data_IF_809157213598
#
_entry.id   IF_809157213598
#
_cell.length_a   1.000
_cell.length_b   1.000
_cell.length_c   1.000
_cell.angle_alpha   90.00
_cell.angle_beta   90.00
_cell.angle_gamma   90.00
#
_symmetry.space_group_name_H-M   'P 1'
#
loop_
_entity.id
_entity.type
_entity.pdbx_description
1 polymer ?
#
# COMPACT_ATOMS: atom_id res chain seq x y z
N UNK A 1 -18.09 -20.15 -26.67
CA UNK A 1 -16.62 -20.04 -26.17
C UNK A 1 -16.58 -18.57 -26.01
N UNK A 2 -15.92 -17.66 -25.13
CA UNK A 2 -15.98 -16.45 -25.21
C UNK A 2 -14.58 -16.87 -25.54
N UNK A 3 -13.87 -16.19 -26.41
CA UNK A 3 -11.96 -15.56 -26.52
C UNK A 3 -11.29 -14.54 -25.55
N UNK A 4 -11.34 -15.50 -24.62
CA UNK A 4 -10.93 -14.56 -23.38
C UNK A 4 -9.45 -14.23 -23.41
N UNK A 5 -9.01 -12.52 -23.88
CA UNK A 5 -7.28 -12.21 -23.72
C UNK A 5 -6.65 -13.21 -22.87
N UNK A 6 -5.45 -12.64 -23.60
CA UNK A 6 -3.94 -13.45 -22.40
C UNK A 6 -4.07 -13.16 -21.16
N UNK A 7 -4.67 -11.40 -21.01
CA UNK A 7 -4.48 -10.83 -19.95
C UNK A 7 -4.80 -11.37 -18.95
N UNK A 8 -6.82 -11.67 -19.48
CA UNK A 8 -7.56 -12.03 -18.28
C UNK A 8 -7.15 -13.11 -17.91
N UNK A 9 -6.79 -14.09 -18.62
CA UNK A 9 -6.47 -15.59 -18.21
C UNK A 9 -4.91 -15.28 -17.10
N UNK A 10 -4.06 -14.62 -17.34
CA UNK A 10 -3.19 -14.67 -16.63
C UNK A 10 -3.67 -13.72 -14.90
N UNK A 11 -4.64 -12.64 -15.33
CA UNK A 11 -5.52 -12.31 -14.09
C UNK A 11 -6.22 -13.21 -13.55
N UNK A 12 -6.96 -14.01 -13.83
CA UNK A 12 -7.86 -14.52 -12.86
C UNK A 12 -6.90 -15.76 -12.95
N UNK A 13 -5.49 -16.35 -12.79
CA UNK A 13 -4.72 -17.61 -12.69
C UNK A 13 -4.09 -16.84 -11.39
N UNK A 14 -3.44 -15.43 -11.58
CA UNK A 14 -2.84 -14.83 -10.15
C UNK A 14 -4.19 -14.93 -8.95
N UNK A 15 -5.46 -14.68 -9.26
CA UNK A 15 -6.24 -14.25 -8.56
C UNK A 15 -6.99 -15.81 -7.93
N UNK A 16 -6.20 -16.89 -8.67
CA UNK A 16 -6.80 -18.24 -8.52
C UNK A 16 -8.22 -18.20 -8.14
N UNK A 17 -8.46 -17.44 -9.32
CA UNK A 17 -10.25 -17.71 -9.93
C UNK A 17 -10.68 -18.14 -10.94
N UNK A 18 -9.48 -18.74 -11.93
CA UNK A 18 -9.30 -19.65 -13.15
C UNK A 18 -9.72 -20.94 -13.14
N UNK A 19 -11.28 -20.78 -14.27
CA UNK A 19 -11.54 -22.50 -14.26
C UNK A 19 -11.05 -23.24 -15.12
N UNK A 20 -10.40 -24.62 -14.80
CA UNK A 20 -10.02 -25.86 -14.95
C UNK A 20 -10.04 -25.36 -16.78
N UNK A 21 -10.76 -25.12 -17.72
CA UNK A 21 -10.63 -25.25 -19.16
C UNK A 21 -9.93 -23.56 -19.56
N UNK A 22 -10.13 -22.76 -18.61
CA UNK A 22 -9.52 -21.74 -18.92
C UNK A 22 -7.93 -21.90 -18.21
N UNK A 23 -7.85 -22.42 -18.19
CA UNK A 23 -6.43 -22.96 -17.04
C UNK A 23 -5.64 -23.22 -18.42
N UNK A 24 -6.32 -24.49 -18.84
CA UNK A 24 -5.55 -25.28 -20.12
C UNK A 24 -5.06 -24.37 -21.45
N UNK A 25 -6.27 -23.52 -21.86
CA UNK A 25 -6.46 -22.19 -22.41
C UNK A 25 -5.09 -21.66 -22.40
N UNK A 26 -5.15 -21.07 -21.06
CA UNK A 26 -3.79 -19.95 -20.85
C UNK A 26 -2.51 -21.04 -20.95
N UNK A 27 -2.36 -22.33 -20.74
CA UNK A 27 -1.23 -23.24 -21.20
C UNK A 27 -0.70 -22.84 -22.33
N UNK A 28 -1.68 -23.59 -23.14
CA UNK A 28 -1.54 -23.20 -24.77
C UNK A 28 -0.90 -21.93 -25.01
N UNK A 29 -1.66 -21.09 -24.67
CA UNK A 29 -1.31 -19.90 -25.55
C UNK A 29 0.19 -19.02 -25.15
N UNK A 30 0.41 -19.98 -23.79
CA UNK A 30 1.97 -19.52 -22.94
C UNK A 30 3.15 -20.25 -23.79
N UNK A 31 2.42 -21.49 -24.66
CA UNK A 31 3.70 -22.29 -25.10
C UNK A 31 3.50 -21.76 -26.31
N UNK A 32 3.06 -21.57 -27.06
CA UNK A 32 2.51 -20.59 -28.58
C UNK A 32 3.30 -19.29 -28.42
N UNK A 33 2.93 -18.44 -27.97
CA UNK A 33 3.58 -16.40 -27.82
C UNK A 33 4.31 -16.62 -26.80
N UNK A 34 5.80 -15.98 -27.29
CA UNK A 34 6.88 -15.79 -26.38
C UNK A 34 6.24 -14.42 -25.41
N UNK A 35 5.83 -13.47 -26.67
CA UNK A 35 5.26 -12.40 -25.68
C UNK A 35 4.34 -12.40 -24.28
N UNK A 36 3.73 -13.32 -24.67
CA UNK A 36 2.74 -14.04 -23.58
C UNK A 36 3.50 -14.57 -22.17
N UNK A 37 4.80 -15.42 -22.89
CA UNK A 37 4.96 -15.96 -21.89
C UNK A 37 6.01 -14.70 -21.12
N UNK A 38 6.94 -13.88 -21.68
CA UNK A 38 7.61 -13.01 -21.07
C UNK A 38 6.67 -12.26 -20.29
N UNK A 39 5.13 -11.47 -20.47
CA UNK A 39 4.24 -10.79 -19.42
C UNK A 39 3.98 -11.71 -18.55
N UNK A 40 3.93 -12.97 -18.48
CA UNK A 40 3.39 -13.57 -17.81
C UNK A 40 4.61 -13.88 -16.33
N UNK A 41 5.86 -14.09 -16.76
CA UNK A 41 6.47 -14.10 -16.24
C UNK A 41 7.64 -12.90 -15.30
N UNK A 42 7.12 -11.30 -16.12
CA UNK A 42 7.06 -10.28 -15.25
C UNK A 42 6.05 -10.09 -14.01
N UNK A 43 5.13 -10.67 -14.36
CA UNK A 43 3.55 -10.67 -13.36
C UNK A 43 4.26 -11.39 -12.63
N UNK A 44 4.51 -12.59 -12.87
CA UNK A 44 5.21 -13.47 -11.43
C UNK A 44 6.02 -13.16 -10.88
N UNK A 45 7.52 -12.73 -11.15
CA UNK A 45 8.28 -12.07 -10.46
C UNK A 45 7.65 -11.01 -9.63
N UNK A 46 6.79 -10.15 -10.11
CA UNK A 46 6.75 -9.03 -9.65
C UNK A 46 5.62 -9.47 -8.10
N UNK A 47 4.60 -10.51 -8.21
CA UNK A 47 4.29 -11.41 -7.45
C UNK A 47 4.56 -12.30 -6.02
N UNK A 48 5.95 -12.35 -6.76
CA UNK A 48 6.73 -13.33 -5.50
C UNK A 48 7.50 -12.21 -4.50
N UNK A 49 7.87 -10.45 -5.05
CA UNK A 49 8.39 -9.87 -4.62
C UNK A 49 7.14 -9.26 -3.79
N UNK A 50 6.12 -8.84 -3.96
CA UNK A 50 5.23 -8.59 -3.13
C UNK A 50 4.24 -9.94 -1.90
N UNK A 51 4.86 -11.46 -2.30
CA UNK A 51 4.17 -12.38 -1.65
C UNK A 51 5.33 -12.29 -0.17
N UNK A 52 6.77 -12.03 -0.85
CA UNK A 52 8.05 -12.07 0.12
C UNK A 52 8.10 -10.99 1.28
N UNK A 53 7.78 -9.85 1.21
CA UNK A 53 7.03 -9.20 1.69
C UNK A 53 5.89 -9.76 2.69
N UNK A 54 5.14 -9.99 2.45
CA UNK A 54 3.60 -10.26 2.95
C UNK A 54 4.04 -11.36 3.67
N UNK A 55 4.92 -12.95 3.36
CA UNK A 55 5.25 -13.81 4.07
C UNK A 55 6.58 -13.72 5.09
N UNK A 56 7.41 -12.57 4.66
CA UNK A 56 8.21 -12.02 6.02
C UNK A 56 7.35 -11.72 7.53
N UNK A 57 6.30 -11.43 6.95
CA UNK A 57 5.19 -10.80 8.20
C UNK A 57 4.26 -11.70 9.19
N UNK A 58 4.20 -12.32 7.91
CA UNK A 58 3.64 -14.06 8.72
C UNK A 58 4.20 -14.86 9.26
N UNK A 59 5.46 -15.28 8.82
CA UNK A 59 6.15 -16.19 9.32
C UNK A 59 6.63 -15.94 11.05
N UNK A 60 6.81 -14.69 11.30
CA UNK A 60 7.36 -14.61 12.84
C UNK A 60 5.57 -14.03 13.63
N UNK A 61 4.61 -13.89 13.41
CA UNK A 61 3.69 -13.55 14.38
C UNK A 61 3.18 -15.52 14.28
N UNK A 62 3.09 -16.32 13.47
CA UNK A 62 3.02 -17.22 13.87
C UNK A 62 3.83 -18.22 14.80
N UNK A 63 4.91 -17.78 14.50
CA UNK A 63 6.02 -18.15 15.63
C UNK A 63 5.88 -18.08 16.84
N UNK A 64 5.35 -16.78 17.13
CA UNK A 64 5.54 -16.07 18.22
C UNK A 64 3.91 -17.01 19.29
N UNK A 65 3.07 -17.11 18.49
CA UNK A 65 1.46 -17.76 18.68
C UNK A 65 2.06 -19.25 19.25
N UNK A 66 2.69 -19.84 18.45
CA UNK A 66 3.05 -21.34 18.88
C UNK A 66 3.70 -21.25 20.12
N UNK A 67 4.85 -20.44 20.39
CA UNK A 67 5.19 -20.35 21.98
C UNK A 67 4.19 -19.70 22.91
N UNK A 68 3.39 -19.06 22.92
CA UNK A 68 2.65 -18.76 24.12
C UNK A 68 1.34 -19.76 24.10
N UNK A 69 1.05 -20.68 23.27
CA UNK A 69 -0.06 -22.06 23.37
C UNK A 69 0.19 -23.14 24.56
N UNK A 70 1.86 -23.31 24.15
CA UNK A 70 2.64 -24.65 24.56
C UNK A 70 3.09 -23.96 26.39
N UNK A 71 2.73 -22.95 26.98
CA UNK A 71 2.98 -22.66 28.23
C UNK A 71 1.60 -22.65 29.07
N UNK A 72 0.33 -22.38 28.43
CA UNK A 72 -0.93 -22.37 29.16
C UNK A 72 -1.55 -23.67 29.47
N UNK A 73 -1.50 -24.57 28.60
CA UNK A 73 -2.42 -26.44 28.63
C UNK A 73 -1.53 -27.05 29.80
N UNK A 74 -2.18 -26.76 31.42
CA UNK A 74 -2.27 -27.71 32.01
C UNK A 74 -2.83 -28.82 31.85
N UNK A 75 -2.10 -30.31 31.89
CA UNK A 75 -2.51 -32.20 31.47
C UNK A 75 -3.70 -32.34 32.05
N UNK A 76 -4.50 -32.69 31.35
CA UNK A 76 -5.91 -33.71 32.00
C UNK A 76 -5.60 -34.82 32.15
N UNK A 77 -5.78 -35.53 33.60
CA UNK A 77 -5.56 -37.05 34.24
C UNK A 77 -6.83 -37.44 33.33
N UNK A 78 -6.44 -39.00 32.98
CA UNK A 78 -7.03 -40.10 32.50
C UNK A 78 -8.28 -40.65 33.42
N UNK A 79 -9.22 -40.21 32.96
CA UNK A 79 -10.43 -40.75 33.41
C UNK A 79 -10.88 -42.44 32.41
N UNK A 80 -10.25 -43.34 32.29
CA UNK A 80 -11.16 -44.54 31.21
C UNK A 80 -12.37 -45.35 31.87
N UNK A 81 -13.31 -45.27 30.55
CA UNK A 81 -13.89 -46.93 30.03
C UNK A 81 -15.25 -47.09 31.29
N UNK A 82 -16.41 -46.22 30.50
CA UNK A 82 -17.66 -47.22 30.56
C UNK A 82 -18.90 -47.17 29.39
N UNK A 83 -18.19 -46.58 27.95
CA UNK A 83 -19.57 -45.78 27.38
C UNK A 83 -19.56 -46.76 25.54
N UNK A 84 -18.90 -48.36 26.43
CA UNK A 84 -18.55 -49.06 24.45
C UNK A 84 -19.39 -50.45 24.32
N UNK A 85 -20.75 -50.38 25.13
CA UNK A 85 -22.19 -51.27 25.32
C UNK A 85 -23.18 -50.92 24.46
N UNK A 86 -23.84 -49.61 24.40
CA UNK A 86 -24.86 -49.44 24.29
C UNK A 86 -25.20 -48.50 23.06
N UNK A 87 -24.25 -47.96 22.52
CA UNK A 87 -24.30 -47.28 21.31
C UNK A 87 -24.86 -47.42 19.94
N UNK A 88 -24.88 -49.09 19.57
CA UNK A 88 -25.14 -49.38 17.90
C UNK A 88 -26.46 -49.40 18.00
N UNK A 89 -27.41 -49.44 18.88
CA UNK A 89 -29.14 -49.28 18.77
C UNK A 89 -29.75 -47.94 18.73
N UNK A 90 -29.54 -47.55 19.43
CA UNK A 90 -30.04 -46.25 19.36
C UNK A 90 -29.83 -45.34 17.91
N UNK A 91 -28.41 -45.35 17.83
CA UNK A 91 -28.33 -44.92 16.18
C UNK A 91 -28.74 -45.17 15.12
N UNK A 92 -29.19 -46.38 14.92
CA UNK A 92 -30.13 -46.78 13.93
C UNK A 92 -31.71 -46.34 13.36
N UNK A 93 -32.40 -46.37 15.21
CA UNK A 93 -33.31 -45.88 15.06
C UNK A 93 -33.66 -44.38 14.20
N UNK A 94 -32.85 -43.86 14.80
CA UNK A 94 -32.99 -42.13 14.75
C UNK A 94 -32.38 -41.98 13.06
N UNK A 95 -31.24 -42.84 12.78
CA UNK A 95 -30.98 -42.84 11.38
C UNK A 95 -32.56 -43.26 10.39
N UNK A 96 -33.23 -44.20 10.89
CA UNK A 96 -34.44 -44.31 10.04
C UNK A 96 -35.73 -43.32 9.87
N UNK A 97 -35.61 -42.55 11.51
CA UNK A 97 -36.69 -41.79 11.26
C UNK A 97 -36.27 -40.65 10.73
N UNK A 98 -35.44 -39.96 10.51
CA UNK A 98 -34.88 -38.67 9.74
C UNK A 98 -34.82 -39.46 8.13
N UNK A 99 -34.95 -40.63 7.74
CA UNK A 99 -34.99 -40.68 6.44
C UNK A 99 -36.37 -40.98 5.81
N UNK A 100 -37.43 -40.83 7.17
CA UNK A 100 -38.72 -40.95 6.41
C UNK A 100 -39.69 -40.03 6.93
N UNK A 101 -39.05 -38.42 7.73
CA UNK A 101 -39.53 -37.29 7.97
C UNK A 101 -39.08 -36.60 6.98
N UNK A 102 -37.92 -36.30 6.40
CA UNK A 102 -37.74 -35.22 5.14
C UNK A 102 -37.99 -35.59 4.13
N UNK A 103 -39.23 -35.04 3.76
CA UNK A 103 -39.28 -35.42 1.95
C UNK A 103 -38.16 -34.58 0.92
N UNK A 104 -37.43 -35.11 0.16
CA UNK A 104 -36.65 -35.27 -0.42
C UNK A 104 -36.62 -34.05 -1.10
N UNK A 105 -36.69 -33.17 -1.25
CA UNK A 105 -36.79 -31.78 -1.83
C UNK A 105 -35.18 -31.45 -1.76
N UNK A 106 -34.75 -32.06 -2.73
CA UNK A 106 -33.24 -31.63 -3.66
C UNK A 106 -34.10 -30.24 -4.36
N UNK A 107 -34.06 -28.86 -3.60
CA UNK A 107 -33.29 -27.97 -4.26
C UNK A 107 -32.14 -28.32 -4.98
N UNK A 108 -31.84 -28.38 -6.35
CA UNK A 108 -30.80 -28.31 -6.73
C UNK A 108 -30.07 -26.62 -6.58
N UNK A 109 -29.29 -26.30 -5.34
CA UNK A 109 -29.12 -24.84 -5.67
C UNK A 109 -27.84 -25.04 -6.41
N UNK A 110 -28.44 -24.67 -7.25
CA UNK A 110 -26.91 -23.80 -8.15
C UNK A 110 -26.17 -22.84 -7.69
N UNK A 111 -24.73 -23.77 -7.65
CA UNK A 111 -23.56 -23.01 -7.07
C UNK A 111 -23.45 -21.75 -7.69
N UNK A 112 -24.40 -20.99 -6.22
CA UNK A 112 -24.01 -19.76 -6.53
C UNK A 112 -22.32 -18.94 -6.47
N UNK A 113 -22.03 -18.77 -7.38
CA UNK A 113 -21.30 -17.98 -7.75
C UNK A 113 -20.55 -16.94 -6.35
N UNK A 114 -20.74 -17.16 -4.58
CA UNK A 114 -20.10 -16.60 -3.62
C UNK A 114 -18.46 -16.01 -4.84
N UNK A 115 -18.84 -15.34 -5.88
CA UNK A 115 -17.71 -14.31 -5.83
C UNK A 115 -17.83 -13.55 -5.12
N UNK A 116 -16.66 -13.91 -3.76
CA UNK A 116 -16.47 -12.62 -2.23
C UNK A 116 -15.91 -11.68 -3.28
N UNK A 117 -17.00 -10.51 -3.69
CA UNK A 117 -16.06 -9.67 -3.58
C UNK A 117 -15.44 -9.01 -2.27
N UNK A 118 -14.74 -8.98 -2.47
CA UNK A 118 -13.13 -8.55 -1.46
C UNK A 118 -13.60 -7.39 -2.00
N UNK A 119 -14.07 -6.56 -1.32
CA UNK A 119 -14.33 -4.72 -1.43
C UNK A 119 -13.31 -3.98 -1.73
N UNK A 120 -12.81 -3.81 -2.27
CA UNK A 120 -11.63 -3.08 -2.21
C UNK A 120 -11.42 -1.74 -1.47
N UNK A 121 -11.55 -2.15 -0.27
CA UNK A 121 -11.45 -0.28 0.13
C UNK A 121 -10.44 0.45 -0.01
N UNK A 122 -10.90 1.99 0.69
CA UNK A 122 -9.64 3.06 0.50
C UNK A 122 -8.45 2.54 1.72
N UNK A 123 -7.34 3.07 1.64
CA UNK A 123 -6.48 3.00 2.34
C UNK A 123 -7.17 3.70 3.58
N UNK A 124 -6.39 3.85 4.82
CA UNK A 124 -6.44 4.59 5.93
C UNK A 124 -5.37 4.72 7.18
N UNK A 125 -5.67 5.41 8.02
CA UNK A 125 -4.32 5.07 9.21
C UNK A 125 -3.77 4.09 9.87
N UNK A 126 -2.48 3.98 9.23
CA UNK A 126 -1.93 3.14 9.36
C UNK A 126 -0.33 2.88 9.52
N UNK A 127 0.08 2.46 10.76
CA UNK A 127 1.62 3.32 10.48
C UNK A 127 2.25 1.75 11.71
N UNK A 128 3.34 1.31 11.32
CA UNK A 128 4.24 0.97 12.29
C UNK A 128 5.48 1.23 12.98
N UNK A 129 5.76 1.83 14.25
CA UNK A 129 7.41 2.50 14.46
C UNK A 129 8.47 1.20 15.05
N UNK A 130 9.42 1.25 14.40
CA UNK A 130 10.22 0.23 14.59
C UNK A 130 11.35 1.22 15.59
N UNK A 131 12.12 0.57 16.55
CA UNK A 131 12.32 1.36 17.64
C UNK A 131 14.16 0.58 17.48
N UNK A 132 15.16 1.40 17.58
CA UNK A 132 16.67 1.11 17.54
C UNK A 132 17.01 -0.58 17.73
N UNK A 133 16.61 -0.62 19.14
CA UNK A 133 16.68 -2.59 19.16
C UNK A 133 15.41 -3.17 18.69
N UNK A 134 14.88 -2.83 17.65
CA UNK A 134 14.18 -3.96 16.57
C UNK A 134 12.91 -3.93 17.24
N UNK A 135 12.12 -3.08 18.22
CA UNK A 135 11.03 -3.72 18.52
C UNK A 135 10.10 -2.81 17.63
N UNK A 136 8.89 -3.84 17.52
CA UNK A 136 8.05 -3.21 15.98
C UNK A 136 6.78 -2.66 17.26
N UNK A 137 5.93 -1.73 16.93
CA UNK A 137 4.68 -1.06 17.73
C UNK A 137 3.82 -0.31 16.45
N UNK A 138 2.74 -0.97 16.56
CA UNK A 138 2.10 -0.81 15.64
C UNK A 138 0.90 0.37 16.13
N UNK A 139 0.89 1.28 15.79
CA UNK A 139 0.23 2.45 15.25
C UNK A 139 -0.93 2.77 15.51
N UNK A 140 -1.37 1.57 14.73
CA UNK A 140 -3.04 1.55 13.66
C UNK A 140 -4.40 1.73 14.49
N UNK A 141 -4.27 0.61 15.83
CA UNK A 141 -5.19 0.46 16.26
C UNK A 141 -5.37 1.54 17.80
N UNK A 142 -4.28 2.23 18.07
CA UNK A 142 -4.24 3.17 18.84
C UNK A 142 -5.03 4.36 19.45
N UNK A 143 -6.12 3.96 20.17
CA UNK A 143 -6.91 5.08 20.70
C UNK A 143 -5.71 5.03 21.72
N UNK A 144 -5.73 7.25 21.65
CA UNK A 144 -4.57 7.57 22.00
C UNK A 144 -3.70 7.22 23.91
N UNK A 145 -2.77 6.47 23.03
CA UNK A 145 -1.98 5.87 23.89
C UNK A 145 -0.58 6.47 24.28
N UNK A 146 -0.43 6.38 25.53
CA UNK A 146 1.75 6.84 25.87
C UNK A 146 2.24 5.42 25.37
N UNK A 147 3.16 5.38 24.95
CA UNK A 147 3.96 4.48 24.17
C UNK A 147 5.33 4.53 25.01
N UNK A 148 5.63 4.02 25.23
CA UNK A 148 7.34 3.95 26.55
C UNK A 148 8.16 2.88 25.05
N UNK A 149 9.00 3.30 24.66
CA UNK A 149 9.67 2.12 23.94
C UNK A 149 11.36 2.15 24.99
N UNK A 150 11.60 0.72 25.10
CA UNK A 150 12.63 -0.04 25.58
C UNK A 150 13.41 0.87 26.00
N UNK A 151 14.13 2.25 25.28
CA UNK A 151 15.32 3.04 25.55
C UNK A 151 14.31 4.41 25.85
N UNK A 152 13.73 3.93 26.74
CA UNK A 152 12.93 4.97 27.89
C UNK A 152 11.89 6.30 26.90
N UNK A 153 12.29 6.39 25.65
CA UNK A 153 11.74 7.53 25.07
C UNK A 153 9.90 7.22 25.15
N UNK A 154 9.14 8.49 25.32
CA UNK A 154 7.70 8.31 25.16
C UNK A 154 7.25 9.04 24.19
N UNK A 155 6.61 8.39 23.77
CA UNK A 155 5.60 8.76 22.80
C UNK A 155 4.05 8.89 23.00
N UNK A 156 3.47 9.62 22.50
CA UNK A 156 2.30 10.17 22.79
C UNK A 156 1.58 9.67 21.57
N UNK A 157 0.68 8.64 21.17
CA UNK A 157 -0.22 8.67 20.16
C UNK A 157 -1.74 9.35 20.02
N UNK A 158 -2.19 10.03 19.63
CA UNK A 158 -3.15 11.08 19.48
C UNK A 158 -3.95 10.28 17.82
N UNK A 159 -5.21 9.99 18.21
CA UNK A 159 -5.96 9.77 16.48
C UNK A 159 -6.09 10.96 15.97
N UNK A 160 -5.81 12.10 16.65
CA UNK A 160 -5.87 13.59 15.99
C UNK A 160 -4.54 13.95 15.53
N UNK A 161 -4.32 13.81 16.53
CA UNK A 161 -2.86 15.12 16.20
C UNK A 161 -1.23 14.08 16.21
N UNK A 162 -1.80 12.50 15.18
CA UNK A 162 -0.68 11.74 15.15
C UNK A 162 0.20 11.19 16.25
N UNK A 163 1.84 10.85 16.02
CA UNK A 163 2.43 10.54 17.05
C UNK A 163 3.45 11.88 17.08
N UNK A 164 3.56 12.05 18.77
CA UNK A 164 4.20 12.94 19.51
C UNK A 164 5.27 12.87 20.36
N UNK A 165 6.62 13.01 20.45
CA UNK A 165 7.79 13.22 21.54
C UNK A 165 6.97 14.10 23.07
N UNK A 166 6.67 13.19 24.31
CA UNK A 166 6.81 13.72 25.57
C UNK A 166 8.47 14.30 25.37
N UNK A 167 8.53 15.37 25.83
CA UNK A 167 9.82 16.38 25.82
C UNK A 167 10.34 16.45 27.03
N UNK A 168 8.86 15.98 28.51
CA UNK A 168 9.85 16.51 29.25
C UNK A 168 10.51 15.07 29.65
N UNK A 169 10.92 14.24 29.41
CA UNK A 169 12.34 13.52 29.77
C UNK A 169 13.29 13.24 28.86
N UNK A 170 13.47 14.38 27.80
CA UNK A 170 14.29 14.28 26.51
C UNK A 170 15.76 14.74 26.78
N UNK A 171 16.12 15.14 27.70
CA UNK A 171 17.08 16.08 28.24
C UNK A 171 18.45 15.91 28.14
N UNK A 172 18.78 14.33 28.81
CA UNK A 172 19.98 13.87 28.57
C UNK A 172 19.68 12.64 27.85
N UNK A 173 19.09 11.70 26.48
CA UNK A 173 19.28 10.86 26.46
C UNK A 173 20.18 10.89 24.62
N UNK A 174 21.15 9.14 24.97
CA UNK A 174 21.53 9.28 23.87
C UNK A 174 21.03 9.38 22.44
N UNK A 175 21.24 10.28 21.43
CA UNK A 175 20.58 10.23 20.06
C UNK A 175 20.12 8.44 19.53
N UNK A 176 19.20 8.37 19.19
CA UNK A 176 18.95 6.94 18.88
C UNK A 176 17.57 7.46 17.56
N UNK A 177 18.19 6.34 16.63
CA UNK A 177 16.75 6.40 15.26
C UNK A 177 15.97 5.26 15.20
N UNK A 178 14.79 6.13 15.15
CA UNK A 178 13.53 5.23 15.28
C UNK A 178 12.85 5.30 13.55
N UNK A 179 12.16 4.33 13.20
CA UNK A 179 11.60 4.11 11.88
C UNK A 179 10.09 4.06 12.20
N UNK A 180 9.74 4.97 10.91
CA UNK A 180 8.04 4.71 10.81
C UNK A 180 7.69 4.41 9.35
N UNK A 181 7.17 3.17 9.16
CA UNK A 181 6.98 2.61 8.35
C UNK A 181 5.14 2.65 8.09
N UNK A 182 5.16 3.46 7.24
CA UNK A 182 3.65 3.34 6.53
C UNK A 182 3.12 2.12 5.15
N UNK A 183 2.41 1.09 5.34
CA UNK A 183 1.96 0.19 4.45
C UNK A 183 1.62 0.79 3.47
N UNK A 184 1.39 -0.38 2.47
CA UNK A 184 0.38 -0.02 1.38
C UNK A 184 -1.12 0.04 1.82
N UNK A 185 -2.00 1.32 1.45
CA UNK A 185 -3.49 1.47 1.75
C UNK A 185 -3.41 2.12 3.52
N UNK A 186 -2.01 2.82 4.00
CA UNK A 186 -1.60 3.32 4.46
C UNK A 186 -1.32 4.59 4.58
N UNK A 187 -1.95 6.12 5.80
CA UNK A 187 -1.31 7.19 5.66
C UNK A 187 -1.12 7.55 7.28
N UNK A 188 -0.02 8.45 7.65
CA UNK A 188 0.31 8.66 8.82
C UNK A 188 0.93 9.84 8.90
N UNK A 189 0.73 10.29 10.27
CA UNK A 189 1.43 11.90 10.54
C UNK A 189 1.94 11.93 12.02
N UNK A 190 2.99 12.69 12.09
CA UNK A 190 3.70 12.61 13.39
C UNK A 190 4.76 13.77 13.38
N UNK A 191 4.68 14.31 14.75
CA UNK A 191 5.66 15.09 15.09
C UNK A 191 7.04 15.22 15.49
N UNK A 192 8.35 15.88 14.96
CA UNK A 192 9.57 15.38 15.26
C UNK A 192 10.08 16.03 16.44
N UNK A 193 11.26 15.50 17.24
CA UNK A 193 11.44 16.44 18.29
C UNK A 193 11.50 17.96 18.13
N UNK A 194 12.16 18.81 17.05
CA UNK A 194 11.73 20.14 17.13
C UNK A 194 10.92 20.35 16.55
N UNK A 195 9.74 20.19 16.48
CA UNK A 195 8.67 20.41 16.01
C UNK A 195 8.15 20.43 14.83
N UNK A 196 8.82 20.05 13.96
CA UNK A 196 8.93 19.07 12.58
C UNK A 196 7.55 18.54 12.31
N UNK A 197 6.53 19.05 11.63
CA UNK A 197 4.99 18.22 11.32
C UNK A 197 5.36 17.27 9.66
N UNK A 198 5.10 15.62 10.17
CA UNK A 198 5.58 15.23 8.98
C UNK A 198 4.49 14.25 8.86
N UNK A 199 3.73 14.64 7.18
CA UNK A 199 2.91 13.34 6.42
C UNK A 199 3.53 12.17 6.26
N UNK A 200 3.21 11.05 6.11
CA UNK A 200 3.72 10.13 5.27
C UNK A 200 3.05 9.38 4.84
N UNK A 201 2.77 9.48 3.57
CA UNK A 201 1.99 8.35 2.30
C UNK A 201 2.07 7.31 2.54
N UNK A 202 1.52 6.68 1.59
CA UNK A 202 1.33 4.92 1.56
C UNK A 202 2.72 4.67 0.76
N UNK A 203 2.86 3.75 1.44
CA UNK A 203 3.86 2.54 0.78
C UNK A 203 5.57 3.40 1.13
N UNK A 204 5.60 3.93 2.10
CA UNK A 204 6.13 5.44 3.08
C UNK A 204 7.28 4.73 3.88
N UNK A 205 8.78 5.04 4.00
CA UNK A 205 9.22 5.23 5.28
C UNK A 205 10.26 6.20 5.91
N UNK A 206 10.25 6.39 6.53
CA UNK A 206 10.84 8.29 7.34
C UNK A 206 11.63 7.02 9.03
N UNK A 207 13.12 7.52 8.52
CA UNK A 207 14.07 7.37 9.82
C UNK A 207 14.63 8.76 10.19
N UNK A 208 14.52 8.92 11.85
CA UNK A 208 14.50 10.24 12.54
C UNK A 208 15.11 9.38 13.70
N UNK A 209 15.80 10.62 14.49
CA UNK A 209 16.30 10.23 15.64
C UNK A 209 15.33 10.78 16.63
N UNK A 210 15.04 10.62 17.89
CA UNK A 210 14.44 10.58 18.85
C UNK A 210 14.88 12.02 19.58
N UNK A 211 15.82 12.87 19.50
CA UNK A 211 16.76 13.85 19.26
C UNK A 211 17.58 14.58 18.71
N UNK A 212 17.59 15.76 18.02
CA UNK A 212 18.34 16.13 17.11
C UNK A 212 20.07 17.19 17.85
N UNK A 213 20.56 16.60 17.71
CA UNK A 213 21.97 16.82 18.48
C UNK A 213 23.33 17.35 17.23
N UNK A 214 23.88 18.32 17.47
CA UNK A 214 24.66 18.78 16.54
C UNK A 214 24.49 20.34 15.86
N UNK A 215 24.79 20.23 14.53
CA UNK A 215 25.02 21.11 13.90
C UNK A 215 23.78 21.21 12.66
N UNK A 216 23.47 20.07 12.43
CA UNK A 216 22.04 19.64 11.48
C UNK A 216 21.04 18.62 12.27
N UNK A 217 19.34 18.98 11.93
CA UNK A 217 18.84 17.68 11.81
C UNK A 217 18.50 17.25 11.04
N UNK A 218 18.78 15.80 10.80
CA UNK A 218 18.67 15.21 9.62
C UNK A 218 17.57 13.88 9.78
N UNK A 219 17.10 13.70 8.74
CA UNK A 219 15.84 12.37 8.85
C UNK A 219 15.89 11.37 7.33
N UNK A 220 15.62 10.41 7.20
CA UNK A 220 15.72 9.75 5.94
C UNK A 220 14.58 9.44 5.49
N UNK A 221 14.20 9.51 4.49
CA UNK A 221 12.85 9.10 3.58
C UNK A 221 12.76 7.86 2.27
N UNK A 222 12.19 7.27 2.54
CA UNK A 222 11.34 6.45 1.03
C UNK A 222 10.15 6.49 0.62
N UNK A 223 9.69 6.90 0.18
CA UNK A 223 8.46 7.18 -0.74
C UNK A 223 8.38 8.79 -0.60
N UNK A 224 6.76 8.82 -0.09
CA UNK A 224 6.29 10.22 -0.11
C UNK A 224 6.49 10.78 0.92
N UNK A 225 6.80 11.80 1.19
CA UNK A 225 6.18 12.54 2.63
C UNK A 225 6.16 13.99 2.18
N UNK A 226 4.84 14.89 3.13
CA UNK A 226 4.74 16.30 3.20
C UNK A 226 5.43 16.56 5.00
N UNK A 227 6.08 17.68 4.49
CA UNK A 227 6.78 18.25 5.51
C UNK A 227 6.83 19.77 5.56
N UNK A 228 6.19 20.05 7.22
CA UNK A 228 6.06 21.44 7.57
C UNK A 228 7.00 21.20 8.62
N UNK A 229 8.22 22.22 8.31
CA UNK A 229 10.16 22.09 9.12
C UNK A 229 9.96 23.25 9.65
N UNK A 230 9.91 23.17 11.54
CA UNK A 230 10.29 24.14 12.41
C UNK A 230 11.23 25.08 11.91
N UNK A 231 11.30 26.23 11.94
CA UNK A 231 12.31 27.29 11.35
C UNK A 231 13.22 27.37 12.84
N UNK A 232 14.67 27.38 11.84
CA UNK A 232 15.53 27.08 12.79
C UNK A 232 16.84 27.26 11.73
N UNK A 233 17.32 28.94 11.98
CA UNK A 233 18.30 29.27 10.66
C UNK A 233 19.64 28.46 11.07
N UNK A 234 20.27 28.46 12.46
CA UNK A 234 21.51 27.59 13.25
C UNK A 234 21.57 26.34 12.82
N UNK A 235 20.65 25.59 12.42
CA UNK A 235 20.61 24.25 12.66
C UNK A 235 19.67 23.81 11.60
N UNK A 236 20.37 23.77 10.14
CA UNK A 236 19.43 23.31 9.37
C UNK A 236 19.15 21.72 9.00
N UNK A 237 17.86 21.84 8.07
CA UNK A 237 16.96 20.54 8.10
C UNK A 237 17.72 19.80 6.87
N UNK A 238 17.80 18.41 6.84
CA UNK A 238 18.56 17.72 5.97
C UNK A 238 17.37 16.83 5.90
N UNK A 239 16.94 16.50 4.90
CA UNK A 239 15.98 15.19 4.28
C UNK A 239 16.84 14.56 3.50
N UNK A 240 17.34 13.16 3.44
CA UNK A 240 18.35 12.44 3.06
C UNK A 240 17.29 11.27 1.79
N UNK A 241 17.14 11.11 0.79
CA UNK A 241 15.84 10.56 -0.09
C UNK A 241 17.39 9.40 -1.12
N UNK A 242 17.93 9.11 -0.62
CA UNK A 242 18.93 7.61 -1.46
C UNK A 242 20.15 8.74 -1.24
N UNK A 243 20.76 8.87 -2.32
CA UNK A 243 21.71 9.67 -2.67
C UNK A 243 21.56 11.16 -2.18
N UNK A 244 20.67 11.51 -2.74
CA UNK A 244 20.02 12.91 -2.45
C UNK A 244 19.85 13.37 -1.68
N UNK A 245 19.96 14.50 -1.25
CA UNK A 245 19.84 15.71 -0.29
C UNK A 245 18.76 16.97 -0.44
N UNK A 246 18.02 16.93 0.13
CA UNK A 246 16.91 18.51 0.68
C UNK A 246 17.36 19.06 2.05
N UNK A 247 17.80 20.21 1.22
CA UNK A 247 17.97 21.14 2.72
C UNK A 247 17.19 22.03 2.66
N UNK A 248 16.65 22.48 4.23
CA UNK A 248 15.98 23.51 4.49
C UNK A 248 16.36 24.72 5.58
N UNK A 249 15.37 25.43 6.49
CA UNK A 249 15.95 26.23 7.15
C UNK A 249 14.40 26.61 8.39
N UNK A 250 13.06 26.33 7.31
CA UNK A 250 11.96 26.01 7.90
C UNK A 250 11.10 26.54 6.85
N UNK A 251 10.45 25.50 6.15
CA UNK A 251 9.75 25.44 4.78
C UNK A 251 8.79 24.45 4.90
N UNK A 252 7.85 24.75 3.93
CA UNK A 252 6.51 23.40 3.84
C UNK A 252 7.30 23.15 2.00
N UNK A 253 7.54 21.55 2.08
CA UNK A 253 7.47 20.76 1.05
C UNK A 253 7.03 19.53 0.97
N UNK A 254 6.64 18.58 -0.38
CA UNK A 254 6.51 17.57 -0.59
C UNK A 254 7.39 16.85 -1.43
N UNK A 255 7.81 15.89 -0.96
CA UNK A 255 8.95 15.06 -1.36
C UNK A 255 8.83 13.75 -1.35
N UNK A 256 8.93 13.20 -3.18
CA UNK A 256 8.52 11.90 -4.13
C UNK A 256 9.58 11.07 -4.17
N UNK A 257 10.19 10.12 -3.28
CA UNK A 257 11.40 9.42 -3.44
C UNK A 257 11.16 7.85 -3.01
N UNK A 258 9.86 7.41 -4.26
CA UNK A 258 9.35 5.93 -4.10
C UNK A 258 10.65 4.65 -4.97
N UNK A 259 11.85 4.21 -3.94
CA UNK A 259 12.73 3.41 -4.55
C UNK A 259 12.22 2.58 -6.05
N UNK A 260 11.16 2.51 -6.11
CA UNK A 260 10.38 1.83 -7.51
C UNK A 260 10.15 2.62 -8.69
N UNK A 261 10.47 3.97 -8.46
CA UNK A 261 9.97 5.39 -9.12
C UNK A 261 11.56 5.75 -9.84
N UNK A 262 11.36 5.96 -11.01
CA UNK A 262 12.59 6.84 -11.75
C UNK A 262 13.09 8.05 -11.61
N UNK A 263 12.29 8.61 -10.84
CA UNK A 263 11.90 10.45 -10.80
C UNK A 263 11.82 10.14 -8.92
N UNK A 264 12.67 11.59 -8.51
CA UNK A 264 12.94 11.88 -6.98
C UNK A 264 12.38 13.45 -7.46
N UNK A 265 11.38 13.67 -6.68
CA UNK A 265 10.03 15.23 -6.63
C UNK A 265 10.34 15.55 -5.76
N UNK A 266 10.67 17.26 -6.25
CA UNK A 266 10.54 18.13 -4.47
C UNK A 266 9.93 19.70 -4.72
N UNK A 267 8.70 19.49 -4.02
CA UNK A 267 7.29 20.31 -4.91
C UNK A 267 7.54 21.46 -3.05
N UNK A 268 8.04 22.41 -3.54
CA UNK A 268 8.11 23.60 -2.76
C UNK A 268 7.34 24.51 -2.51
N UNK A 269 6.30 24.69 -1.19
CA UNK A 269 5.22 25.57 -1.32
C UNK A 269 5.34 26.54 0.05
N UNK A 270 5.93 26.46 0.77
CA UNK A 270 6.75 27.98 1.32
C UNK A 270 8.03 27.88 1.87
N UNK A 271 8.86 28.88 1.73
CA UNK A 271 10.19 28.78 2.37
C UNK A 271 10.99 28.99 1.10
N UNK A 272 12.19 27.88 1.21
CA UNK A 272 13.48 27.29 0.18
C UNK A 272 13.51 26.33 0.53
N UNK A 273 14.22 25.98 -0.84
CA UNK A 273 14.39 24.10 -0.87
C UNK A 273 15.71 24.36 -1.53
N UNK A 274 16.79 23.88 -0.85
CA UNK A 274 18.31 23.26 -1.58
C UNK A 274 18.32 21.85 -2.13
N UNK A 275 18.15 21.48 -2.90
CA UNK A 275 17.86 20.06 -3.68
C UNK A 275 19.74 19.38 -4.34
N UNK A 276 19.72 18.59 -3.76
CA UNK A 276 21.58 18.42 -3.82
C UNK A 276 21.30 16.63 -4.54
N UNK A 277 22.06 16.33 -5.56
CA UNK A 277 22.55 14.82 -5.90
C UNK A 277 23.77 15.05 -5.68
N UNK A 278 24.78 13.85 -6.34
CA UNK A 278 26.01 14.13 -5.96
C UNK A 278 26.70 14.64 -7.12
N UNK A 279 25.78 15.12 -8.07
CA UNK A 279 26.58 16.41 -9.42
C UNK A 279 26.54 17.73 -9.12
N UNK A 280 24.87 17.84 -8.91
CA UNK A 280 24.62 19.00 -9.38
C UNK A 280 23.85 19.68 -7.96
N UNK A 281 23.40 20.81 -7.66
CA UNK A 281 22.61 21.30 -6.77
C UNK A 281 21.49 22.76 -7.53
N UNK A 282 20.00 22.12 -6.96
CA UNK A 282 18.98 23.47 -7.64
C UNK A 282 18.52 23.73 -6.16
N UNK A 283 18.06 25.57 -6.22
CA UNK A 283 17.63 25.90 -5.49
C UNK A 283 16.17 26.24 -6.37
N UNK A 284 15.13 26.17 -5.38
CA UNK A 284 13.87 25.93 -5.33
C UNK A 284 13.04 27.17 -4.96
N UNK A 285 12.10 27.93 -5.27
CA UNK A 285 11.63 29.12 -4.93
C UNK A 285 9.41 28.41 -4.90
N UNK A 286 9.22 29.31 -4.05
CA UNK A 286 7.66 28.88 -3.75
C UNK A 286 6.68 28.97 -5.12
N UNK A 287 6.17 27.40 -5.46
CA UNK A 287 5.74 27.28 -6.81
C UNK A 287 6.74 26.61 -8.26
N UNK A 288 7.92 26.12 -7.45
CA UNK A 288 8.93 25.42 -8.24
C UNK A 288 8.97 23.73 -7.45
N UNK A 289 9.04 23.18 -8.81
CA UNK A 289 9.65 21.76 -8.19
C UNK A 289 10.69 21.36 -8.93
N UNK A 290 11.55 20.17 -8.12
CA UNK A 290 12.72 19.71 -9.05
C UNK A 290 12.41 18.40 -8.82
N UNK A 291 12.91 18.05 -10.11
CA UNK A 291 12.64 16.60 -10.54
C UNK A 291 13.98 16.56 -11.08
N UNK A 292 14.18 14.84 -10.50
CA UNK A 292 15.72 14.22 -10.86
C UNK A 292 15.62 13.09 -11.60
N UNK A 293 15.57 12.62 -12.44
CA UNK A 293 16.01 11.03 -13.45
C UNK A 293 17.13 10.60 -12.96
N UNK A 294 16.71 9.30 -12.35
CA UNK A 294 17.78 8.59 -11.19
C UNK A 294 18.59 7.73 -12.53
N UNK A 295 18.05 7.23 -13.69
CA UNK A 295 18.98 6.71 -14.96
C UNK A 295 19.51 7.88 -15.39
N UNK A 296 19.11 9.18 -15.77
CA UNK A 296 19.90 10.25 -16.58
C UNK A 296 20.59 11.07 -15.37
N UNK A 297 20.59 10.77 -14.44
CA UNK A 297 21.27 11.75 -13.76
C UNK A 297 20.77 13.37 -13.81
N UNK A 298 19.86 13.65 -14.61
CA UNK A 298 19.17 14.84 -15.38
C UNK A 298 18.57 15.41 -14.03
N UNK A 299 19.04 16.80 -13.48
CA UNK A 299 18.02 17.19 -12.27
C UNK A 299 17.55 18.44 -13.07
N UNK A 300 16.00 18.80 -13.19
CA UNK A 300 15.42 19.90 -13.76
C UNK A 300 14.75 20.57 -12.93
N UNK A 301 14.20 21.64 -12.97
CA UNK A 301 12.83 22.54 -12.38
C UNK A 301 12.24 23.20 -13.33
N UNK A 302 11.30 22.99 -12.62
CA UNK A 302 10.05 23.82 -13.07
C UNK A 302 9.09 24.50 -12.82
N UNK A 303 8.05 25.20 -12.89
CA UNK A 303 7.24 25.66 -12.00
C UNK A 303 5.73 24.75 -12.09
N UNK A 304 5.24 24.70 -11.25
CA UNK A 304 4.15 23.79 -11.23
C UNK A 304 2.94 24.00 -10.43
N UNK A 305 1.21 24.11 -10.32
CA UNK A 305 0.80 23.85 -9.09
C UNK A 305 0.93 23.18 -8.13
N UNK A 306 1.40 23.98 -6.81
CA UNK A 306 1.83 22.90 -5.95
C UNK A 306 0.57 21.80 -5.20
N UNK A 307 -0.82 22.61 -5.56
CA UNK A 307 -2.34 21.63 -5.05
C UNK A 307 -2.22 20.25 -5.72
N UNK A 308 -1.71 20.04 -6.77
CA UNK A 308 -1.37 19.13 -7.61
C UNK A 308 -0.57 17.64 -6.60
N UNK A 309 0.56 18.00 -5.93
CA UNK A 309 1.47 17.38 -5.66
C UNK A 309 1.26 17.30 -3.93
N UNK A 310 0.13 17.99 -3.31
CA UNK A 310 -0.07 18.54 -2.07
C UNK A 310 -1.71 18.10 -1.52
N UNK A 311 -2.68 17.68 -2.34
CA UNK A 311 -3.93 18.01 -2.31
C UNK A 311 -4.25 16.28 -1.33
N UNK A 312 -2.98 15.05 -1.87
CA UNK A 312 -3.06 14.19 -0.46
C UNK A 312 -3.51 14.45 1.03
N UNK A 313 -2.49 15.73 1.55
CA UNK A 313 -2.82 15.42 2.71
C UNK A 313 -4.07 15.82 3.37
N UNK A 314 -4.94 16.75 1.87
CA UNK A 314 -6.35 17.33 2.48
C UNK A 314 -7.36 15.91 2.25
N UNK A 315 -7.32 14.94 1.78
CA UNK A 315 -7.93 13.58 1.41
C UNK A 315 -8.48 13.31 0.29
N UNK A 316 -7.68 14.35 -0.92
CA UNK A 316 -8.29 14.23 -2.46
C UNK A 316 -7.05 14.06 -3.18
N UNK A 317 -7.07 13.53 -4.24
CA UNK A 317 -5.68 13.77 -5.27
C UNK A 317 -6.09 14.68 -6.48
N UNK A 318 -6.01 15.47 -6.74
CA UNK A 318 -5.83 16.36 -8.11
C UNK A 318 -5.09 16.13 -9.05
N UNK A 319 -5.93 15.89 -10.44
CA UNK A 319 -4.91 15.60 -11.52
C UNK A 319 -5.08 16.93 -12.46
N UNK A 320 -4.04 17.54 -13.14
CA UNK A 320 -3.99 18.14 -14.27
C UNK A 320 -2.92 17.65 -15.37
N UNK A 321 -3.23 17.47 -16.37
CA UNK A 321 -2.78 16.14 -17.75
C UNK A 321 -1.90 15.24 -17.53
N UNK A 322 -1.98 14.69 -16.22
CA UNK A 322 -1.64 13.32 -15.23
C UNK A 322 -1.21 12.30 -16.10
N UNK A 323 -0.30 11.38 -16.94
CA UNK A 323 -0.04 10.34 -17.22
C UNK A 323 -1.21 9.35 -16.48
N UNK A 324 -1.74 8.59 -17.10
CA UNK A 324 -2.45 7.59 -16.78
C UNK A 324 -1.64 6.53 -15.66
N UNK A 325 -0.26 5.97 -16.16
CA UNK A 325 0.84 5.43 -15.50
C UNK A 325 1.29 6.24 -14.22
N UNK A 326 1.02 7.48 -14.09
CA UNK A 326 1.28 7.92 -12.66
C UNK A 326 0.53 8.08 -11.72
N UNK A 327 -1.12 8.28 -11.93
CA UNK A 327 -2.48 8.00 -11.42
C UNK A 327 -2.63 6.26 -10.76
N UNK A 328 -2.30 5.73 -11.91
CA UNK A 328 -2.34 4.26 -11.77
C UNK A 328 -1.49 3.79 -10.50
N UNK A 329 0.11 3.90 -10.61
CA UNK A 329 0.78 4.20 -9.52
C UNK A 329 0.55 4.95 -8.23
N UNK A 330 -0.25 5.86 -7.95
CA UNK A 330 -0.77 6.52 -6.63
C UNK A 330 -1.95 5.01 -6.09
N UNK A 331 -2.91 5.26 -7.04
CA UNK A 331 -4.15 4.40 -6.68
C UNK A 331 -3.85 2.82 -6.52
N UNK A 332 -2.72 2.02 -6.63
CA UNK A 332 -2.12 1.00 -6.14
C UNK A 332 -1.60 1.13 -4.79
N UNK A 333 -0.66 2.03 -4.47
CA UNK A 333 -0.44 2.16 -3.15
C UNK A 333 -1.56 2.73 -2.42
N UNK A 334 -2.71 3.40 -3.06
CA UNK A 334 -3.74 3.48 -1.67
C UNK A 334 -4.65 2.41 -1.34
N UNK A 335 -4.80 1.73 -2.91
CA UNK A 335 -5.92 0.52 -2.31
C UNK A 335 -5.10 -0.73 -2.65
N UNK A 336 -4.30 -1.01 -2.39
CA UNK A 336 -3.50 -2.07 -2.52
C UNK A 336 -4.01 -2.83 -3.57
N UNK A 337 -3.78 -2.69 -4.81
CA UNK A 337 -3.95 -2.76 -6.47
C UNK A 337 -3.20 -3.12 -7.12
N UNK A 338 -2.92 -3.90 -8.07
CA UNK A 338 -2.40 -3.81 -9.52
C UNK A 338 -2.92 -3.47 -10.77
N UNK A 339 -2.62 -2.73 -11.32
CA UNK A 339 -2.83 -2.74 -12.86
C UNK A 339 -1.84 -2.62 -14.03
N UNK A 340 -2.84 -3.37 -14.70
CA UNK A 340 -2.52 -4.11 -15.88
C UNK A 340 -2.94 -3.42 -17.15
N UNK A 341 -2.08 -3.18 -17.89
CA UNK A 341 -2.11 -2.01 -19.31
C UNK A 341 -2.43 -3.67 -20.23
N UNK A 342 -3.55 -3.62 -20.93
CA UNK A 342 -3.52 -4.26 -22.46
C UNK A 342 -2.65 -3.77 -23.22
N UNK A 343 -2.55 -2.66 -23.60
CA UNK A 343 -1.28 -1.59 -24.32
C UNK A 343 -0.64 -0.26 -23.83
N UNK A 344 0.25 -0.47 -23.94
CA UNK A 344 0.93 0.73 -23.55
C UNK A 344 0.95 2.13 -24.09
N UNK A 345 0.38 2.53 -25.09
CA UNK A 345 -0.65 3.32 -25.02
C UNK A 345 -1.30 4.50 -24.45
N UNK A 346 -1.91 3.35 -23.63
CA UNK A 346 -2.99 3.62 -22.12
C UNK A 346 -2.07 4.50 -21.02
N UNK A 347 -0.37 3.83 -21.16
CA UNK A 347 0.20 4.66 -20.07
C UNK A 347 0.09 5.83 -20.17
N UNK A 348 0.43 6.99 -21.54
CA UNK A 348 0.70 8.01 -21.11
C UNK A 348 -0.53 8.58 -21.70
N UNK A 349 -1.88 8.18 -21.50
CA UNK A 349 -3.05 9.02 -21.78
C UNK A 349 -3.15 10.02 -20.31
N UNK A 350 -3.03 11.17 -21.06
CA UNK A 350 -3.56 12.31 -19.67
C UNK A 350 -4.77 12.43 -19.30
N UNK A 351 -4.97 12.65 -18.04
CA UNK A 351 -6.22 12.80 -17.33
C UNK A 351 -5.99 13.57 -16.08
N UNK A 352 -7.45 14.74 -16.18
CA UNK A 352 -7.17 15.92 -15.49
C UNK A 352 -8.83 15.72 -14.62
N UNK A 353 -8.76 16.10 -13.46
CA UNK A 353 -9.90 15.35 -12.21
C UNK A 353 -9.39 15.69 -10.75
N UNK A 354 -10.47 14.87 -10.19
CA UNK A 354 -10.16 15.26 -8.93
C UNK A 354 -10.67 14.45 -8.18
N UNK A 355 -10.45 13.58 -7.14
CA UNK A 355 -10.88 12.37 -6.35
C UNK A 355 -10.49 12.43 -5.32
N UNK A 356 -11.72 11.98 -4.37
CA UNK A 356 -11.68 11.58 -2.87
C UNK A 356 -11.00 10.46 -2.62
N UNK A 357 -9.99 10.89 -1.51
CA UNK A 357 -9.13 9.78 -1.10
C UNK A 357 -10.12 8.52 -0.37
N UNK A 358 -11.73 8.81 0.30
CA UNK A 358 -12.25 8.31 1.20
C UNK A 358 -13.57 7.31 0.03
N UNK A 359 -13.39 7.60 -1.31
CA UNK A 359 -14.08 6.86 -2.09
C UNK A 359 -13.40 5.85 -2.44
N UNK A 360 -14.83 4.48 -2.93
CA UNK A 360 -13.98 3.50 -3.38
C UNK A 360 -13.36 3.59 -4.94
N UNK A 361 -12.76 2.06 -4.83
CA UNK A 361 -12.38 2.07 -6.23
C UNK A 361 -12.46 2.41 -7.43
N UNK A 362 -13.84 1.54 -7.64
CA UNK A 362 -14.69 1.33 -8.57
C UNK A 362 -15.70 2.70 -8.78
N UNK A 363 -15.71 4.02 -7.93
CA UNK A 363 -16.36 5.22 -8.44
C UNK A 363 -15.22 6.21 -8.70
N UNK A 364 -13.71 5.92 -8.38
CA UNK A 364 -12.86 6.65 -8.52
C UNK A 364 -12.47 6.35 -10.70
N UNK A 365 -12.57 4.88 -10.51
CA UNK A 365 -11.92 4.35 -11.83
C UNK A 365 -13.63 4.65 -12.65
N UNK A 366 -14.68 4.87 -12.40
CA UNK A 366 -15.91 5.48 -13.23
C UNK A 366 -15.79 7.01 -13.36
N UNK A 367 -15.37 7.48 -12.58
CA UNK A 367 -14.56 9.22 -12.88
C UNK A 367 -13.92 8.94 -14.10
N UNK A 368 -12.93 7.95 -13.89
CA UNK A 368 -11.83 8.53 -15.12
C UNK A 368 -12.30 8.04 -16.38
N UNK A 369 -13.67 6.53 -16.41
CA UNK A 369 -13.77 5.95 -17.50
C UNK A 369 -15.15 7.06 -18.29
N UNK A 370 -15.60 7.94 -17.64
CA UNK A 370 -16.62 8.90 -18.41
C UNK A 370 -15.84 9.64 -18.82
N UNK A 371 -14.65 9.77 -18.68
CA UNK A 371 -13.77 11.24 -19.18
C UNK A 371 -12.55 11.04 -20.13
N UNK A 372 -12.30 9.79 -20.47
CA UNK A 372 -11.68 9.13 -21.03
C UNK A 372 -12.25 7.99 -22.06
N UNK A 373 -11.08 7.20 -23.05
CA UNK A 373 -11.96 6.18 -24.21
C UNK A 373 -11.02 4.93 -23.72
N UNK A 374 -11.02 4.66 -21.93
CA UNK A 374 -10.66 3.50 -21.60
C UNK A 374 -11.60 3.11 -20.77
N UNK A 375 -11.50 1.71 -20.10
CA UNK A 375 -12.20 0.92 -19.60
C UNK A 375 -11.14 0.06 -18.44
N UNK A 376 -12.12 -0.18 -17.62
CA UNK A 376 -11.45 -0.97 -16.32
C UNK A 376 -12.22 -1.72 -15.98
N UNK A 377 -11.58 -3.41 -16.15
CA UNK A 377 -11.98 -4.50 -15.84
C UNK A 377 -11.57 -5.05 -14.40
N UNK A 378 -12.25 -4.80 -13.44
CA UNK A 378 -11.50 -5.44 -11.80
C UNK A 378 -11.63 -7.04 -12.05
N UNK A 379 -10.05 -7.77 -11.52
CA UNK A 379 -10.62 -8.80 -10.89
C UNK A 379 -9.64 -9.34 -9.79
N UNK A 380 -10.36 -9.50 -9.14
CA UNK A 380 -9.97 -9.62 -7.61
C UNK A 380 -8.93 -8.25 -7.13
N UNK A 381 -7.66 -8.15 -7.08
CA UNK A 381 -6.89 -7.25 -6.64
C UNK A 381 -6.14 -6.57 -8.00
N UNK A 382 -6.68 -6.85 -9.30
CA UNK A 382 -5.78 -6.82 -10.79
C UNK A 382 -6.84 -6.07 -11.33
N UNK A 383 -6.27 -5.34 -11.64
CA UNK A 383 -7.44 -3.90 -12.39
C UNK A 383 -7.09 -3.72 -13.95
N UNK A 384 -7.26 -4.48 -15.03
CA UNK A 384 -7.14 -4.49 -16.37
C UNK A 384 -7.46 -3.19 -16.98
N UNK A 385 -6.59 -2.39 -17.70
CA UNK A 385 -6.54 -1.20 -18.48
C UNK A 385 -6.69 -1.89 -20.17
N UNK A 386 -8.07 -1.42 -20.31
CA UNK A 386 -8.23 -1.40 -22.04
C UNK A 386 -9.12 -0.62 -22.68
N UNK A 387 -9.41 -0.46 -24.09
CA UNK A 387 -10.02 0.59 -24.75
C UNK A 387 -11.34 0.22 -24.80
N UNK A 388 -12.20 1.76 -24.67
CA UNK A 388 -13.63 1.00 -24.43
C UNK A 388 -14.38 0.63 -25.66
N UNK A 389 -13.73 0.67 -26.95
CA UNK A 389 -14.59 0.21 -27.99
C UNK A 389 -14.26 -2.06 -28.13
N UNK A 390 -13.22 -1.84 -27.24
CA UNK A 390 -13.16 -3.45 -27.48
C UNK A 390 -13.92 -3.76 -26.81
N UNK A 391 -14.95 -3.45 -24.77
CA UNK A 391 -15.48 -3.79 -24.41
C UNK A 391 -16.86 -3.85 -24.76
N UNK A 392 -17.33 -2.96 -26.29
CA UNK A 392 -18.31 -2.96 -26.64
C UNK A 392 -18.62 -4.17 -27.41
N UNK A 393 -17.72 -4.76 -28.27
CA UNK A 393 -17.74 -5.92 -29.54
C UNK A 393 -17.87 -7.07 -28.44
N UNK A 394 -17.37 -7.57 -27.34
CA UNK A 394 -17.55 -8.37 -26.84
C UNK A 394 -18.89 -8.43 -26.13
N UNK A 395 -19.94 -7.29 -25.76
CA UNK A 395 -21.45 -7.15 -25.59
C UNK A 395 -21.96 -7.78 -26.36
N UNK A 396 -21.75 -7.49 -27.59
CA UNK A 396 -22.69 -7.91 -29.01
C UNK A 396 -22.24 -9.29 -29.72
N UNK A 397 -21.39 -10.17 -29.36
CA UNK A 397 -21.38 -11.54 -29.46
C UNK A 397 -22.07 -12.67 -28.61
N UNK A 398 -22.85 -11.62 -27.37
CA UNK A 398 -23.73 -12.56 -26.53
C UNK A 398 -25.23 -12.64 -26.62
N UNK A 399 -25.74 -12.02 -27.19
CA UNK A 399 -26.91 -12.03 -27.79
C UNK A 399 -27.42 -12.93 -28.95
#
# INVERSE_FOLDING_TARGET
MEDKSIFELIAEYSAGTISPADAELLRERLESDAEAMRLFREIRETEKILKSVQVQEKIDLQKSWQRLDSSLVGRPRKGRWLFWRVGPVVAASVALLLMFVFPFTRQVEQPGTLVSQVGITPGGVKAILQSEDGKMIDLTSSTSSRIVTSDGLVLVNDSLKGLRFDQSKSENQPMKYHTLAVPVGGEYHFTLADGTRVWVNSASEVRFPNCFSGGKREIYVKGEVYLEVARDEKHPFVVHAGENEVRVLGTRFNLTAYPDEQKVITTLVEGSVEFRNNQSSIRLKPGEQSVLDRETNNLEKQKVDVSIYTSWISGTYEYELMPLSDITRQLSRWYDVQFVYESTEFSNHPFTGVVKRDQSLEEVLSIIEKTTNIKFKISGRTIIIKRAEDAANISRSSN
#
